data_IF_628268555453
#
_entry.id   IF_628268555453
#
_cell.length_a   1.000
_cell.length_b   1.000
_cell.length_c   1.000
_cell.angle_alpha   90.00
_cell.angle_beta   90.00
_cell.angle_gamma   90.00
#
_symmetry.space_group_name_H-M   'P 1'
#
loop_
_entity.id
_entity.type
_entity.pdbx_description
1 polymer ?
#
# COMPACT_ATOMS: atom_id res chain seq x y z
N UNK A 1 -11.56 10.99 -6.70
CA UNK A 1 -10.48 11.28 -6.25
C UNK A 1 -9.41 10.46 -6.86
N UNK A 2 -8.20 10.60 -7.13
CA UNK A 2 -7.36 9.57 -7.64
C UNK A 2 -6.91 9.28 -6.40
N UNK A 3 -5.93 7.71 -6.00
CA UNK A 3 -5.68 6.63 -5.98
C UNK A 3 -4.39 7.61 -4.95
N UNK A 4 -3.34 7.83 -5.55
CA UNK A 4 -2.58 8.60 -5.05
C UNK A 4 -2.86 10.06 -4.33
N UNK A 5 -3.90 10.38 -4.52
CA UNK A 5 -4.15 11.87 -3.56
C UNK A 5 -4.84 11.26 -2.44
N UNK A 6 -6.18 10.15 -2.51
CA UNK A 6 -5.89 9.35 -1.10
C UNK A 6 -5.03 8.77 -0.19
N UNK A 7 -4.15 8.75 -0.98
CA UNK A 7 -2.67 7.63 0.12
C UNK A 7 -2.16 8.92 0.39
N UNK A 8 -1.68 9.81 -0.29
CA UNK A 8 -1.57 11.40 0.76
C UNK A 8 -1.99 12.04 1.64
N UNK A 9 -3.62 11.91 1.24
CA UNK A 9 -4.41 12.49 2.40
C UNK A 9 -4.58 11.63 3.50
N UNK A 10 -4.63 10.22 3.46
CA UNK A 10 -4.72 9.50 4.64
C UNK A 10 -3.16 9.93 5.68
N UNK A 11 -1.77 9.70 4.90
CA UNK A 11 -0.72 9.78 5.50
C UNK A 11 -0.83 11.15 6.18
N UNK A 12 -1.39 12.37 5.85
CA UNK A 12 -1.00 13.69 6.75
C UNK A 12 -2.06 13.76 7.55
N UNK A 13 -3.35 13.00 7.75
CA UNK A 13 -4.28 12.82 9.00
C UNK A 13 -2.84 11.51 10.33
N UNK A 14 -2.67 10.86 10.02
CA UNK A 14 -1.38 10.31 10.73
C UNK A 14 -0.17 11.02 11.92
N UNK A 15 -0.61 10.52 13.75
CA UNK A 15 0.60 10.78 14.10
C UNK A 15 1.92 10.27 13.27
N UNK A 16 2.69 11.59 13.56
CA UNK A 16 4.13 11.22 13.01
C UNK A 16 5.26 10.40 13.15
N UNK A 17 5.06 9.56 13.98
CA UNK A 17 5.58 8.25 15.18
C UNK A 17 4.95 7.01 14.61
N UNK A 18 4.09 7.20 13.27
CA UNK A 18 3.79 5.71 13.08
C UNK A 18 5.33 5.59 12.28
N UNK A 19 5.14 3.88 11.96
CA UNK A 19 6.64 3.31 11.53
C UNK A 19 5.75 2.20 10.47
N UNK A 20 4.74 1.70 10.34
CA UNK A 20 4.20 0.88 9.44
C UNK A 20 3.04 0.60 9.17
N UNK A 21 2.56 0.88 7.79
CA UNK A 21 1.29 0.66 7.72
C UNK A 21 0.67 -0.18 6.93
N UNK A 22 -0.15 -0.92 6.78
CA UNK A 22 -1.32 -1.99 5.75
C UNK A 22 -2.13 -1.53 5.36
N UNK A 23 -2.42 -1.36 3.91
CA UNK A 23 -3.04 -1.22 2.95
C UNK A 23 -3.95 -2.02 2.72
N UNK A 24 -4.76 -2.11 2.49
CA UNK A 24 -5.87 -3.06 1.50
C UNK A 24 -6.12 -2.10 -0.02
N UNK A 25 -5.95 -3.03 -1.38
CA UNK A 25 -6.64 -2.00 -2.47
C UNK A 25 -7.23 -3.43 -3.18
N UNK A 26 -8.10 -2.50 -3.41
CA UNK A 26 -9.70 -3.41 -4.20
C UNK A 26 -9.43 -3.00 -5.29
N UNK A 27 -9.14 -3.68 -6.44
CA UNK A 27 -9.05 -3.43 -7.97
C UNK A 27 -10.36 -3.87 -8.65
N UNK A 28 -11.49 -3.13 -8.58
CA UNK A 28 -13.11 -3.96 -8.98
C UNK A 28 -13.12 -4.25 -10.56
N UNK A 29 -11.61 -4.31 -11.43
CA UNK A 29 -11.93 -4.16 -12.66
C UNK A 29 -10.79 -5.59 -12.64
N UNK A 30 -11.96 -6.88 -12.85
CA UNK A 30 -10.84 -8.25 -13.34
C UNK A 30 -10.45 -7.65 -14.53
N UNK A 31 -10.42 -7.60 -15.60
CA UNK A 31 -9.84 -7.87 -17.16
C UNK A 31 -8.81 -6.86 -16.75
N UNK A 32 -8.30 -5.85 -16.00
CA UNK A 32 -6.99 -5.28 -15.56
C UNK A 32 -6.30 -5.50 -14.62
N UNK A 33 -6.62 -6.54 -13.91
CA UNK A 33 -5.63 -6.89 -12.70
C UNK A 33 -4.44 -7.12 -12.96
N UNK A 34 -4.06 -7.86 -14.37
CA UNK A 34 -2.45 -8.44 -14.27
C UNK A 34 -1.66 -6.73 -14.88
N UNK A 35 -2.33 -6.10 -15.13
CA UNK A 35 -1.59 -4.49 -15.30
C UNK A 35 -1.21 -3.92 -14.11
N UNK A 36 -2.35 -3.86 -13.35
CA UNK A 36 -2.55 -3.14 -12.14
C UNK A 36 -1.74 -3.84 -11.05
N UNK A 37 -1.34 -5.43 -11.08
CA UNK A 37 -0.40 -5.77 -10.20
C UNK A 37 0.88 -5.40 -10.91
N UNK A 38 1.79 -5.48 -12.05
CA UNK A 38 2.21 -5.60 -12.57
C UNK A 38 3.16 -4.12 -12.01
N UNK A 39 1.90 -2.75 -12.00
CA UNK A 39 2.36 -1.43 -11.72
C UNK A 39 2.64 -1.12 -10.37
N UNK A 40 2.41 -1.77 -9.62
CA UNK A 40 2.19 -1.93 -7.97
C UNK A 40 3.24 -3.26 -7.60
N UNK A 41 4.12 -3.63 -8.61
CA UNK A 41 4.97 -4.78 -8.09
C UNK A 41 6.06 -4.33 -7.06
N UNK A 42 6.62 -2.98 -7.48
CA UNK A 42 7.76 -2.57 -6.29
C UNK A 42 7.08 -2.48 -4.60
N UNK A 43 5.88 -2.46 -4.78
CA UNK A 43 5.16 -2.19 -3.32
C UNK A 43 5.15 -3.19 -2.93
N UNK A 44 5.57 -4.85 -3.43
CA UNK A 44 5.37 -5.93 -2.98
C UNK A 44 3.85 -6.69 -2.72
N UNK A 45 3.31 -6.40 -3.56
CA UNK A 45 1.70 -6.80 -3.16
C UNK A 45 1.16 -7.70 -3.11
N UNK A 46 0.36 -8.07 -1.95
CA UNK A 46 0.00 -9.51 -1.61
C UNK A 46 -1.54 -9.95 -2.09
N UNK A 47 -1.59 -10.76 -2.78
CA UNK A 47 -3.16 -11.34 -2.76
C UNK A 47 -3.65 -11.54 -1.40
N UNK A 48 -4.88 -11.29 -1.08
CA UNK A 48 -5.82 -12.00 -0.15
C UNK A 48 -6.27 -13.15 -0.74
N UNK A 49 -6.34 -14.32 0.52
CA UNK A 49 -6.43 -15.18 -0.15
C UNK A 49 -7.92 -15.16 -0.01
N UNK A 50 -8.74 -16.59 -1.40
CA UNK A 50 -9.49 -16.43 -1.72
C UNK A 50 -10.66 -15.07 -2.80
N UNK A 51 -9.69 -13.95 -2.91
CA UNK A 51 -10.43 -13.00 -3.49
C UNK A 51 -9.37 -12.63 -4.57
N UNK A 52 -10.01 -12.35 -6.25
CA UNK A 52 -9.11 -12.27 -7.20
C UNK A 52 -8.94 -10.40 -7.22
N UNK A 53 -9.78 -9.66 -6.43
CA UNK A 53 -9.66 -8.43 -6.95
C UNK A 53 -8.83 -7.33 -5.58
N UNK A 54 -8.59 -8.44 -4.47
CA UNK A 54 -8.36 -7.74 -3.10
C UNK A 54 -6.44 -7.89 -3.18
N UNK A 55 -6.21 -6.95 -2.75
CA UNK A 55 -4.52 -7.03 -2.08
C UNK A 55 -3.89 -6.36 -1.12
N UNK A 56 -3.11 -6.78 -0.37
CA UNK A 56 -2.21 -6.06 0.79
C UNK A 56 -1.45 -5.86 0.10
N UNK A 57 -0.59 -4.43 0.52
CA UNK A 57 0.82 -4.00 0.30
C UNK A 57 1.06 -3.29 2.09
N UNK A 58 2.75 -3.20 2.13
CA UNK A 58 2.70 -2.44 3.79
C UNK A 58 3.78 -1.05 2.70
N UNK A 59 3.48 -0.10 4.26
CA UNK A 59 4.85 0.88 3.36
C UNK A 59 4.89 1.09 4.47
N UNK A 60 6.33 1.76 4.97
CA UNK A 60 6.97 2.12 6.12
C UNK A 60 7.27 3.24 5.99
N UNK A 61 7.78 4.13 7.29
CA UNK A 61 8.34 5.46 7.53
C UNK A 61 9.85 5.49 7.29
N UNK A 62 9.99 6.32 8.16
CA UNK A 62 11.74 6.63 8.47
C UNK A 62 11.82 4.94 8.83
N UNK A 63 11.42 4.01 9.51
CA UNK A 63 11.79 2.67 9.65
C UNK A 63 10.68 2.03 9.78
N UNK A 64 10.93 0.86 9.76
CA UNK A 64 9.43 -0.27 9.27
C UNK A 64 9.84 -1.20 8.67
N UNK A 65 8.49 -2.05 7.96
CA UNK A 65 8.85 -2.88 7.14
C UNK A 65 7.73 -2.48 5.94
N UNK A 66 8.54 -2.95 4.39
CA UNK A 66 7.32 -2.72 3.48
C UNK A 66 8.13 -1.90 2.16
N UNK A 67 7.43 -1.10 1.34
CA UNK A 67 8.03 -0.28 0.74
C UNK A 67 7.98 1.54 1.12
N UNK A 68 9.07 2.54 0.51
CA UNK A 68 8.66 3.50 1.31
C UNK A 68 7.84 4.67 0.73
N UNK A 69 7.68 5.50 1.60
CA UNK A 69 5.92 6.09 0.93
C UNK A 69 5.65 6.45 -0.10
N UNK A 70 7.23 7.26 -0.70
CA UNK A 70 7.07 8.19 -2.36
C UNK A 70 7.08 6.65 -3.53
N UNK A 71 7.61 5.62 -2.97
CA UNK A 71 7.35 4.63 -4.07
C UNK A 71 5.87 3.81 -4.20
N UNK A 72 5.41 3.71 -3.13
CA UNK A 72 4.06 3.85 -2.75
C UNK A 72 3.27 4.55 -3.44
N UNK A 73 3.44 6.03 -3.56
CA UNK A 73 2.39 6.86 -3.99
C UNK A 73 2.85 7.06 -5.69
N UNK A 74 4.02 6.91 -5.74
CA UNK A 74 4.47 6.60 -7.53
C UNK A 74 3.95 5.80 -8.21
N UNK A 75 4.08 4.11 -7.12
CA UNK A 75 2.69 3.40 -8.19
C UNK A 75 1.26 3.50 -8.16
N UNK A 76 1.10 4.24 -7.02
CA UNK A 76 -0.67 4.40 -7.29
C UNK A 76 -1.16 5.25 -8.13
N UNK A 77 0.09 6.18 -8.37
CA UNK A 77 0.02 7.01 -9.33
C UNK A 77 -0.02 6.71 -10.79
N UNK A 78 0.67 5.76 -11.23
CA UNK A 78 0.55 5.02 -12.39
C UNK A 78 -0.39 4.24 -12.63
N UNK A 79 -1.32 3.64 -11.97
CA UNK A 79 -2.60 3.22 -11.75
C UNK A 79 -3.55 4.43 -12.33
N UNK A 80 -3.80 5.34 -11.92
CA UNK A 80 -4.12 6.90 -11.32
C UNK A 80 -4.19 7.31 -13.66
N UNK A 81 -2.71 7.23 -13.46
CA UNK A 81 -2.38 7.69 -15.16
C UNK A 81 -3.30 6.77 -16.04
N UNK A 82 -3.45 5.26 -15.55
CA UNK A 82 -3.92 4.65 -16.64
C UNK A 82 -5.22 4.36 -16.36
N UNK A 83 -5.86 5.13 -15.87
CA UNK A 83 -7.27 4.83 -15.34
C UNK A 83 -7.85 3.65 -14.91
N UNK A 84 -6.93 3.27 -14.29
CA UNK A 84 -7.13 1.73 -13.90
C UNK A 84 -7.85 2.43 -11.87
N UNK A 85 -9.24 2.32 -11.82
CA UNK A 85 -9.99 2.25 -10.95
C UNK A 85 -9.37 0.95 -9.36
N UNK A 86 -9.36 1.75 -8.49
CA UNK A 86 -9.34 1.17 -6.82
C UNK A 86 -9.73 1.73 -5.76
N UNK A 87 -9.94 0.50 -4.90
CA UNK A 87 -10.78 1.80 -3.53
C UNK A 87 -8.95 1.40 -2.48
N UNK A 88 -8.73 2.50 -1.45
CA UNK A 88 -7.61 2.19 -0.88
C UNK A 88 -8.30 2.46 0.35
N UNK A 89 -7.84 0.92 1.56
CA UNK A 89 -8.10 1.38 2.64
C UNK A 89 -7.21 1.06 3.95
N UNK A 90 -6.97 1.81 4.65
CA UNK A 90 -5.96 1.52 5.69
C UNK A 90 -6.15 1.01 6.55
N UNK A 91 -5.60 -0.55 6.78
CA UNK A 91 -6.47 -1.49 7.55
C UNK A 91 -5.71 -1.47 8.92
N UNK A 92 -4.22 -0.71 8.63
CA UNK A 92 -3.15 -1.00 10.25
C UNK A 92 -2.27 -0.01 10.22
N UNK A 93 -2.02 0.28 11.72
CA UNK A 93 -1.28 1.47 11.93
C UNK A 93 -0.11 0.90 12.69
N UNK A 94 1.05 1.12 12.74
CA UNK A 94 1.73 0.14 13.79
C UNK A 94 2.80 1.54 13.91
N UNK A 95 2.76 1.59 15.32
CA UNK A 95 3.61 2.86 15.91
C UNK A 95 4.85 2.35 17.01
N UNK A 96 6.41 3.25 16.67
CA UNK A 96 7.57 2.42 17.01
C UNK A 96 7.93 1.59 16.64
N UNK A 97 7.93 0.50 15.87
CA UNK A 97 7.82 -0.67 15.59
C UNK A 97 9.97 -0.72 15.36
N UNK A 98 10.68 -1.22 16.07
CA UNK A 98 12.11 -1.09 16.17
C UNK A 98 12.47 -2.84 15.52
N UNK A 99 13.14 -2.65 14.28
CA UNK A 99 13.07 -4.05 13.41
C UNK A 99 14.37 -5.14 14.37
N UNK A 100 13.86 -6.33 14.42
CA UNK A 100 14.97 -6.99 14.86
C UNK A 100 15.19 -7.58 13.43
N UNK A 101 16.54 -7.20 13.37
CA UNK A 101 17.80 -8.31 12.10
C UNK A 101 17.14 -7.83 11.12
N UNK A 102 16.93 -8.05 9.97
CA UNK A 102 16.42 -8.76 8.72
C UNK A 102 14.78 -8.72 8.62
N UNK A 103 14.09 -8.98 9.69
CA UNK A 103 12.86 -9.72 9.75
C UNK A 103 11.65 -8.30 10.43
N UNK A 104 10.95 -8.09 9.72
CA UNK A 104 9.53 -7.17 10.29
C UNK A 104 9.46 -8.30 11.67
N UNK A 105 8.74 -6.99 12.45
CA UNK A 105 7.84 -7.20 13.31
C UNK A 105 7.26 -8.57 13.64
N UNK A 106 7.67 -9.76 14.30
CA UNK A 106 7.12 -10.43 15.19
C UNK A 106 5.50 -10.34 16.15
N UNK A 107 4.29 -10.54 15.63
CA UNK A 107 3.57 -10.44 16.43
C UNK A 107 2.60 -11.88 16.45
#
# INVERSE_FOLDING_TARGET
MSLATEFEETLADLAPDWSDLRFELVLPDETRLDEARLLMAPTQLERVPGTRSQFNFRVSHKQGYGCFTGLAQACLAKLDARLIPGRLTLETVLHDVRRNMTQGPTF
#
